data_IF_070902209989
#
_entry.id   IF_070902209989
#
_cell.length_a   1.000
_cell.length_b   1.000
_cell.length_c   1.000
_cell.angle_alpha   90.00
_cell.angle_beta   90.00
_cell.angle_gamma   90.00
#
_symmetry.space_group_name_H-M   'P 1'
#
loop_
_entity.id
_entity.type
_entity.pdbx_description
1 polymer ?
#
# COMPACT_ATOMS: atom_id res chain seq x y z
N UNK A 1 16.70 18.70 -50.20
CA UNK A 1 16.10 16.88 -50.83
C UNK A 1 16.72 15.79 -49.91
N UNK A 2 17.30 16.47 -48.67
CA UNK A 2 17.79 14.99 -47.98
C UNK A 2 16.56 15.62 -46.71
N UNK A 3 16.08 16.85 -46.41
CA UNK A 3 15.08 17.19 -45.46
C UNK A 3 13.87 16.46 -45.87
N UNK A 4 13.67 16.16 -47.32
CA UNK A 4 12.31 15.79 -48.21
C UNK A 4 12.27 14.09 -47.90
N UNK A 5 13.20 13.54 -47.91
CA UNK A 5 13.96 12.18 -47.97
C UNK A 5 13.82 11.57 -46.65
N UNK A 6 14.22 12.79 -45.54
CA UNK A 6 14.06 11.91 -44.16
C UNK A 6 12.81 12.24 -44.11
N UNK A 7 11.71 13.11 -43.65
CA UNK A 7 10.59 13.10 -43.63
C UNK A 7 9.59 12.27 -44.02
N UNK A 8 10.45 12.01 -45.38
CA UNK A 8 9.01 10.49 -45.87
C UNK A 8 9.81 9.48 -45.55
N UNK A 9 11.21 9.05 -44.98
CA UNK A 9 11.57 7.80 -44.17
C UNK A 9 10.78 7.82 -42.99
N UNK A 10 10.23 8.82 -42.51
CA UNK A 10 9.84 8.82 -40.97
C UNK A 10 8.53 8.56 -41.14
N UNK A 11 7.40 9.23 -42.31
CA UNK A 11 6.50 8.91 -42.26
C UNK A 11 5.80 7.31 -42.65
N UNK A 12 6.72 7.20 -42.89
CA UNK A 12 6.89 5.49 -43.29
C UNK A 12 7.56 4.33 -42.23
N UNK A 13 7.67 5.22 -41.23
CA UNK A 13 7.32 4.15 -39.84
C UNK A 13 6.00 3.73 -39.24
N UNK A 14 5.93 2.58 -39.57
CA UNK A 14 4.63 2.08 -39.11
C UNK A 14 4.60 2.22 -37.27
N UNK A 15 4.20 3.34 -37.12
CA UNK A 15 3.96 3.88 -35.56
C UNK A 15 2.67 3.59 -34.82
N UNK A 16 2.30 2.77 -35.49
CA UNK A 16 0.73 2.33 -35.00
C UNK A 16 1.48 0.52 -34.80
N UNK A 17 1.98 -0.06 -35.87
CA UNK A 17 2.33 -1.59 -35.25
C UNK A 17 3.11 -1.37 -33.98
N UNK A 18 4.08 -0.46 -33.61
CA UNK A 18 5.05 -0.38 -32.54
C UNK A 18 5.13 0.16 -31.33
N UNK A 19 3.57 1.05 -31.44
CA UNK A 19 3.02 1.70 -30.66
C UNK A 19 2.20 0.77 -29.78
N UNK A 20 1.30 -0.23 -30.71
CA UNK A 20 0.80 -1.62 -30.19
C UNK A 20 1.58 -3.01 -29.91
N UNK A 21 2.91 -3.07 -30.30
CA UNK A 21 3.84 -4.03 -29.54
C UNK A 21 4.20 -3.53 -28.37
N UNK A 22 4.49 -2.20 -27.93
CA UNK A 22 4.64 -1.71 -26.42
C UNK A 22 3.61 -1.97 -25.54
N UNK A 23 2.59 -1.65 -26.34
CA UNK A 23 1.29 -2.02 -25.58
C UNK A 23 1.05 -3.45 -25.39
N UNK A 24 1.42 -4.11 -26.29
CA UNK A 24 0.85 -5.45 -25.82
C UNK A 24 2.02 -6.46 -25.32
N UNK A 25 3.35 -5.69 -24.36
CA UNK A 25 4.25 -6.12 -24.08
C UNK A 25 3.69 -5.54 -22.78
N UNK A 26 3.03 -4.37 -22.03
CA UNK A 26 2.66 -4.80 -21.17
C UNK A 26 1.90 -5.74 -20.91
N UNK A 27 0.28 -6.28 -21.27
CA UNK A 27 -0.18 -6.69 -21.14
C UNK A 27 0.32 -8.14 -21.02
N UNK A 28 1.17 -8.78 -21.89
CA UNK A 28 2.05 -9.79 -22.32
C UNK A 28 3.02 -9.85 -20.53
N UNK A 29 3.34 -8.77 -20.20
CA UNK A 29 4.08 -8.36 -18.45
C UNK A 29 3.49 -8.80 -17.59
N UNK A 30 1.72 -8.47 -17.55
CA UNK A 30 0.61 -7.94 -16.19
C UNK A 30 -0.15 -9.61 -16.54
N UNK A 31 0.42 -10.53 -17.95
CA UNK A 31 0.12 -12.32 -17.64
C UNK A 31 0.77 -12.58 -16.94
N UNK A 32 2.56 -12.58 -17.39
CA UNK A 32 3.32 -13.47 -16.59
C UNK A 32 3.64 -13.22 -15.36
N UNK A 33 2.96 -12.57 -14.92
CA UNK A 33 3.47 -11.64 -13.58
C UNK A 33 1.80 -12.26 -12.79
N UNK A 34 0.52 -12.36 -13.54
CA UNK A 34 -0.31 -12.77 -12.30
C UNK A 34 -0.18 -14.32 -12.39
N UNK A 35 0.61 -15.02 -13.82
CA UNK A 35 0.78 -16.61 -13.73
C UNK A 35 2.14 -16.83 -12.50
N UNK A 36 2.61 -16.11 -12.24
CA UNK A 36 3.94 -16.35 -11.47
C UNK A 36 3.21 -15.75 -9.68
N UNK A 37 2.43 -14.76 -9.79
CA UNK A 37 1.74 -14.72 -8.25
C UNK A 37 1.17 -15.89 -8.02
N UNK A 38 0.14 -16.52 -9.06
CA UNK A 38 -1.14 -17.79 -8.73
C UNK A 38 -0.03 -19.12 -8.87
N UNK A 39 1.19 -19.23 -8.98
CA UNK A 39 1.93 -20.24 -8.89
C UNK A 39 2.71 -19.99 -6.99
N UNK A 40 2.92 -19.35 -7.00
CA UNK A 40 3.85 -18.59 -5.68
C UNK A 40 3.01 -18.57 -4.37
N UNK A 41 1.63 -17.94 -4.80
CA UNK A 41 0.75 -17.55 -3.61
C UNK A 41 -0.33 -18.29 -3.49
N UNK A 42 -0.38 -18.68 -2.34
CA UNK A 42 -1.24 -19.91 -1.67
C UNK A 42 -2.71 -18.51 -1.09
N UNK A 43 -3.70 -18.49 -1.74
CA UNK A 43 -4.88 -17.64 -1.69
C UNK A 43 -5.37 -18.23 -0.42
N UNK A 44 -5.00 -19.31 0.00
CA UNK A 44 -5.73 -20.24 0.78
C UNK A 44 -5.35 -19.57 2.32
N UNK A 45 -4.48 -19.47 2.60
CA UNK A 45 -3.31 -18.61 3.86
C UNK A 45 -3.80 -17.69 3.97
N UNK A 46 -4.03 -16.71 2.91
CA UNK A 46 -4.44 -15.19 3.11
C UNK A 46 -5.36 -14.26 2.90
N UNK A 47 -5.72 -15.25 1.92
CA UNK A 47 -7.27 -14.31 1.45
C UNK A 47 -7.57 -13.48 1.01
N UNK A 48 -5.89 -13.08 0.22
CA UNK A 48 -5.62 -12.00 -0.22
C UNK A 48 -5.94 -12.15 -2.12
N UNK A 49 -6.68 -11.38 -3.16
CA UNK A 49 -6.79 -11.55 -4.34
C UNK A 49 -5.43 -10.72 -4.87
N UNK A 50 -4.53 -10.65 -5.83
CA UNK A 50 -3.71 -10.05 -6.22
C UNK A 50 -3.42 -9.89 -7.69
N UNK A 51 -3.92 -9.04 -8.06
CA UNK A 51 -3.54 -8.80 -9.54
C UNK A 51 -3.09 -8.05 -9.82
N UNK A 52 -1.77 -7.84 -11.13
CA UNK A 52 -0.73 -7.28 -11.91
C UNK A 52 -2.32 -6.52 -13.31
N UNK A 53 -2.09 -5.65 -13.21
CA UNK A 53 -2.72 -5.10 -14.18
C UNK A 53 -1.94 -3.58 -15.00
N UNK A 54 -1.97 -3.94 -16.40
CA UNK A 54 -1.52 -2.61 -17.14
C UNK A 54 -2.85 -1.86 -17.24
N UNK A 55 -2.17 -0.48 -16.82
CA UNK A 55 -2.75 1.10 -16.50
C UNK A 55 -1.86 1.89 -17.95
N UNK A 56 -2.96 2.89 -18.27
CA UNK A 56 -2.53 4.29 -18.85
C UNK A 56 -2.62 5.09 -18.37
N UNK A 57 -1.21 5.99 -17.96
CA UNK A 57 -1.55 7.28 -17.04
C UNK A 57 -1.80 8.36 -18.42
N UNK A 58 -3.29 8.55 -18.00
CA UNK A 58 -3.72 9.94 -19.17
C UNK A 58 -3.48 10.78 -18.55
N UNK A 59 -2.93 11.28 -17.22
CA UNK A 59 -2.38 12.60 -16.69
C UNK A 59 -1.15 13.17 -17.09
N UNK A 60 -0.15 11.51 -16.93
CA UNK A 60 1.38 12.03 -17.70
C UNK A 60 1.09 12.16 -19.09
N UNK A 61 0.24 11.91 -19.67
CA UNK A 61 0.35 11.72 -21.08
C UNK A 61 -0.13 13.08 -21.72
N UNK A 62 -1.47 13.57 -21.12
CA UNK A 62 -1.72 15.13 -21.28
C UNK A 62 -1.08 16.07 -20.80
N UNK A 63 -0.40 16.06 -19.92
CA UNK A 63 0.35 16.75 -18.83
C UNK A 63 1.70 17.06 -19.87
N UNK A 64 2.63 16.02 -20.28
CA UNK A 64 3.68 16.34 -20.73
C UNK A 64 2.93 16.78 -22.83
N UNK A 65 2.07 16.77 -23.18
CA UNK A 65 1.80 17.61 -24.46
C UNK A 65 1.16 19.12 -24.12
N UNK A 66 0.58 19.07 -22.90
CA UNK A 66 -0.03 20.40 -22.49
C UNK A 66 1.46 21.61 -21.70
N UNK A 67 2.35 21.07 -21.46
CA UNK A 67 3.65 22.09 -21.47
C UNK A 67 4.74 22.30 -22.36
N UNK A 68 4.04 21.69 -23.84
CA UNK A 68 4.77 22.26 -25.08
C UNK A 68 3.94 22.95 -25.86
N UNK A 69 2.26 22.53 -26.10
CA UNK A 69 1.74 23.34 -26.53
C UNK A 69 0.43 23.81 -25.94
N UNK A 70 0.39 25.23 -26.91
CA UNK A 70 -1.03 25.56 -26.08
C UNK A 70 -2.19 24.59 -26.45
N UNK A 71 -2.71 24.46 -25.41
CA UNK A 71 -4.55 23.03 -25.87
C UNK A 71 -5.36 24.31 -25.97
N UNK A 72 -5.44 25.39 -25.64
CA UNK A 72 -6.54 26.23 -26.00
C UNK A 72 -7.21 27.03 -27.28
N UNK A 73 -6.02 26.56 -28.37
CA UNK A 73 -6.09 27.60 -29.01
C UNK A 73 -6.90 27.05 -30.27
N UNK A 74 -6.42 25.57 -30.74
CA UNK A 74 -6.61 24.62 -32.18
C UNK A 74 -6.84 23.16 -31.88
N UNK A 75 -6.31 22.77 -31.27
CA UNK A 75 -6.61 20.42 -30.40
C UNK A 75 -7.60 20.30 -30.06
N UNK A 76 -8.60 21.81 -29.48
CA UNK A 76 -10.04 21.20 -29.01
C UNK A 76 -10.68 21.70 -30.09
N UNK A 77 -10.85 22.36 -31.29
CA UNK A 77 -11.21 22.52 -32.67
C UNK A 77 -11.53 21.10 -33.27
N UNK A 78 -10.41 20.81 -34.19
CA UNK A 78 -9.77 19.82 -34.92
C UNK A 78 -9.43 18.63 -34.61
N UNK A 79 -8.74 18.77 -33.28
CA UNK A 79 -8.26 17.09 -32.71
C UNK A 79 -8.87 16.46 -31.22
N UNK A 80 -9.64 17.72 -30.42
CA UNK A 80 -10.57 17.41 -29.58
C UNK A 80 -11.42 16.27 -29.40
N UNK A 81 -11.99 16.32 -30.46
CA UNK A 81 -13.13 15.41 -30.41
C UNK A 81 -12.69 13.47 -30.41
N UNK A 82 -11.34 13.80 -31.24
CA UNK A 82 -10.97 12.47 -31.76
C UNK A 82 -9.98 11.87 -30.60
N UNK A 83 -8.99 13.16 -29.60
CA UNK A 83 -7.91 12.89 -28.94
C UNK A 83 -8.31 13.18 -27.68
N UNK A 84 -8.99 14.52 -27.31
CA UNK A 84 -8.89 14.89 -25.83
C UNK A 84 -10.95 14.77 -25.65
N UNK A 85 -11.22 14.63 -24.73
CA UNK A 85 -12.52 15.01 -24.66
C UNK A 85 -12.43 16.63 -24.44
N UNK A 86 -13.72 16.96 -25.25
CA UNK A 86 -13.87 18.55 -25.34
C UNK A 86 -14.33 19.04 -24.22
N UNK A 87 -15.01 18.42 -23.02
CA UNK A 87 -15.52 19.30 -21.87
C UNK A 87 -14.64 19.25 -20.85
N UNK A 88 -13.56 18.29 -20.73
CA UNK A 88 -12.54 18.03 -19.95
C UNK A 88 -11.21 18.26 -19.89
N UNK A 89 -10.54 18.02 -21.14
CA UNK A 89 -9.26 17.90 -21.06
C UNK A 89 -9.05 16.07 -21.02
N UNK A 90 -9.55 15.54 -21.46
CA UNK A 90 -9.73 14.03 -20.58
C UNK A 90 -9.17 13.13 -22.04
N UNK A 91 -8.11 13.07 -22.24
CA UNK A 91 -7.13 11.73 -23.04
C UNK A 91 -8.18 10.41 -22.72
N UNK A 92 -8.26 9.57 -24.37
CA UNK A 92 -9.14 8.87 -24.13
C UNK A 92 -8.01 8.30 -24.73
N UNK A 93 -7.98 6.71 -23.91
CA UNK A 93 -6.87 5.45 -24.08
C UNK A 93 -7.53 4.86 -25.57
N UNK A 94 -8.72 4.53 -25.69
CA UNK A 94 -8.82 4.09 -27.23
C UNK A 94 -8.51 4.03 -28.23
N UNK A 95 -7.77 3.92 -28.93
CA UNK A 95 -7.24 3.91 -30.32
C UNK A 95 -5.67 5.18 -30.14
N UNK A 96 -4.72 4.53 -28.99
CA UNK A 96 -3.74 5.27 -28.78
C UNK A 96 -3.02 5.83 -29.99
N UNK A 97 -2.85 4.32 -30.31
CA UNK A 97 -1.82 3.93 -31.31
C UNK A 97 -1.98 4.93 -32.49
N UNK A 98 -3.37 5.12 -33.02
CA UNK A 98 -3.81 5.62 -34.13
C UNK A 98 -3.33 7.29 -33.52
N UNK A 99 -4.04 7.65 -32.27
CA UNK A 99 -3.93 8.74 -32.46
C UNK A 99 -2.51 9.36 -32.67
N UNK A 100 -1.19 8.63 -32.10
CA UNK A 100 0.02 8.92 -32.09
C UNK A 100 0.60 9.03 -33.48
N UNK A 101 0.03 8.36 -33.84
CA UNK A 101 0.71 8.05 -35.44
C UNK A 101 0.41 9.53 -36.20
N UNK A 102 -1.45 10.06 -35.99
CA UNK A 102 -2.08 11.05 -36.23
C UNK A 102 -0.77 12.06 -35.80
N UNK A 103 -0.88 12.49 -34.44
CA UNK A 103 0.72 13.29 -33.88
C UNK A 103 1.65 13.59 -34.86
N UNK A 104 2.27 12.29 -34.94
CA UNK A 104 3.52 12.54 -35.31
C UNK A 104 3.21 13.11 -36.96
N UNK A 105 2.39 12.59 -37.32
CA UNK A 105 2.44 12.48 -38.47
C UNK A 105 1.68 14.02 -39.10
N UNK A 106 1.38 15.17 -37.88
CA UNK A 106 1.29 16.61 -38.01
C UNK A 106 2.79 17.32 -37.60
N UNK A 107 3.62 16.70 -36.60
CA UNK A 107 4.69 17.03 -35.92
C UNK A 107 5.66 17.23 -37.58
N UNK A 108 5.49 16.34 -38.08
CA UNK A 108 6.22 15.96 -39.44
C UNK A 108 6.04 16.95 -40.62
N UNK A 109 4.99 17.06 -40.70
CA UNK A 109 4.42 18.26 -41.59
C UNK A 109 4.91 20.00 -41.42
N UNK A 110 4.76 20.37 -39.90
CA UNK A 110 5.30 21.55 -39.30
C UNK A 110 3.89 22.07 -40.19
N UNK A 111 2.76 21.72 -39.86
CA UNK A 111 2.09 22.95 -39.74
C UNK A 111 1.52 23.42 -39.14
N UNK A 112 1.71 24.54 -38.98
CA UNK A 112 1.87 25.96 -37.40
C UNK A 112 0.57 25.49 -37.05
N UNK A 113 -0.73 25.81 -37.74
CA UNK A 113 -1.87 25.69 -38.07
C UNK A 113 -2.29 24.63 -36.74
N UNK A 114 -1.62 23.63 -36.79
CA UNK A 114 -2.39 22.79 -35.99
C UNK A 114 -1.36 22.72 -34.54
N UNK A 115 -0.16 23.16 -34.53
CA UNK A 115 1.04 23.01 -33.50
C UNK A 115 0.59 24.50 -33.15
N UNK A 116 0.39 25.14 -32.47
CA UNK A 116 0.50 25.80 -31.01
C UNK A 116 1.83 26.17 -30.26
N UNK A 117 3.12 26.23 -30.44
CA UNK A 117 3.64 25.71 -29.12
C UNK A 117 3.90 27.13 -28.34
N UNK A 118 4.52 27.08 -27.61
CA UNK A 118 4.59 27.58 -26.04
C UNK A 118 6.03 28.19 -26.19
N UNK A 119 6.53 29.58 -25.99
CA UNK A 119 7.51 30.26 -25.78
C UNK A 119 8.79 29.50 -25.61
N UNK A 120 9.53 29.24 -26.87
CA UNK A 120 11.10 28.42 -26.63
C UNK A 120 10.57 26.91 -27.01
N UNK A 121 9.21 26.29 -27.21
CA UNK A 121 9.35 24.77 -27.22
C UNK A 121 9.56 24.78 -29.15
N UNK A 122 9.97 22.96 -29.39
CA UNK A 122 9.89 23.00 -30.68
C UNK A 122 9.24 21.78 -30.69
N UNK A 123 9.20 21.16 -32.38
CA UNK A 123 8.63 19.97 -32.83
C UNK A 123 9.45 18.36 -31.87
N UNK A 124 10.82 18.52 -31.71
CA UNK A 124 11.57 17.83 -31.31
C UNK A 124 10.88 17.59 -29.90
N UNK A 125 10.64 18.60 -28.85
CA UNK A 125 10.35 18.50 -27.77
C UNK A 125 8.71 17.76 -27.71
N UNK A 126 8.01 18.05 -28.92
CA UNK A 126 6.54 17.58 -28.79
C UNK A 126 6.92 16.14 -28.98
N UNK A 127 7.46 15.85 -30.23
CA UNK A 127 7.74 14.34 -30.61
C UNK A 127 8.21 13.33 -29.34
N UNK A 128 9.17 13.74 -28.42
CA UNK A 128 9.27 13.33 -27.53
C UNK A 128 8.37 13.01 -26.48
N UNK A 129 7.67 14.19 -26.16
CA UNK A 129 6.30 14.35 -25.53
C UNK A 129 5.26 12.78 -25.60
N UNK A 130 4.80 13.05 -27.02
CA UNK A 130 4.04 12.25 -27.48
C UNK A 130 4.03 10.71 -27.55
N UNK A 131 5.91 10.42 -28.01
CA UNK A 131 6.37 9.20 -27.89
C UNK A 131 6.79 8.44 -26.53
N UNK A 132 6.61 9.71 -25.71
CA UNK A 132 6.60 8.77 -23.88
C UNK A 132 6.15 7.64 -23.38
N UNK A 133 6.43 6.57 -23.00
CA UNK A 133 5.69 5.59 -22.49
C UNK A 133 4.77 6.07 -21.42
N UNK A 134 3.29 5.72 -21.20
CA UNK A 134 2.11 5.89 -20.12
C UNK A 134 1.66 4.98 -19.90
N UNK A 135 2.42 3.80 -19.99
CA UNK A 135 1.90 2.70 -19.77
C UNK A 135 2.74 1.76 -18.34
N UNK A 136 2.38 1.54 -17.69
CA UNK A 136 2.73 1.13 -16.64
C UNK A 136 1.85 0.11 -15.91
N UNK A 137 2.43 -1.10 -14.67
CA UNK A 137 1.74 -1.81 -14.57
C UNK A 137 1.58 -1.66 -12.82
N UNK A 138 0.05 -1.68 -12.53
CA UNK A 138 -0.02 -1.22 -11.10
C UNK A 138 -0.93 -2.73 -10.42
N UNK A 139 -1.00 -2.75 -9.37
CA UNK A 139 -1.29 -4.41 -8.77
C UNK A 139 -2.52 -3.71 -7.71
N UNK A 140 -3.34 -4.62 -8.25
CA UNK A 140 -4.81 -3.79 -7.46
C UNK A 140 -4.22 -5.83 -6.50
N UNK A 141 -4.42 -5.09 -4.89
CA UNK A 141 -5.02 -5.94 -3.67
C UNK A 141 -6.13 -6.39 -3.45
N UNK A 142 -6.77 -7.33 -3.31
CA UNK A 142 -8.18 -7.23 -2.72
C UNK A 142 -8.36 -8.29 -1.71
N UNK A 143 -9.01 -8.01 -0.64
CA UNK A 143 -9.42 -8.75 0.73
C UNK A 143 -10.83 -9.14 0.75
N UNK A 144 -11.28 -10.18 0.31
CA UNK A 144 -12.73 -10.68 0.02
C UNK A 144 -13.40 -9.39 -1.60
N UNK A 145 -14.57 -8.58 -1.62
CA UNK A 145 -14.44 -7.85 -2.07
C UNK A 145 -13.96 -5.89 -1.93
N UNK A 146 -13.69 -6.21 -0.83
CA UNK A 146 -12.57 -4.63 -0.95
C UNK A 146 -11.45 -4.48 -1.70
N UNK A 147 -11.56 -3.44 -2.24
CA UNK A 147 -10.13 -3.62 -3.17
C UNK A 147 -9.07 -2.31 -2.17
N UNK A 148 -7.80 -2.53 -1.95
CA UNK A 148 -6.54 -1.83 -0.93
C UNK A 148 -6.81 -0.44 -1.40
N UNK A 149 -7.33 -0.17 -2.62
CA UNK A 149 -7.73 1.50 -2.61
C UNK A 149 -8.81 2.55 -1.66
N UNK A 150 -9.75 1.25 -1.34
CA UNK A 150 -11.11 1.63 -0.62
C UNK A 150 -10.91 1.39 0.62
N UNK A 151 -10.32 0.68 1.21
CA UNK A 151 -10.02 0.04 2.46
C UNK A 151 -9.58 1.17 3.53
N UNK A 152 -10.08 1.19 4.95
CA UNK A 152 -9.29 2.32 5.70
C UNK A 152 -8.38 1.67 5.86
N UNK A 153 -7.27 2.85 6.21
CA UNK A 153 -6.22 3.06 6.84
C UNK A 153 -5.81 2.04 7.90
N UNK A 154 -6.39 1.30 8.56
CA UNK A 154 -6.34 0.20 9.70
C UNK A 154 -6.39 -0.86 8.47
N UNK A 155 -7.34 -1.32 7.98
CA UNK A 155 -7.26 -2.73 7.04
C UNK A 155 -6.23 -2.69 6.54
N UNK A 156 -5.52 -1.42 5.62
CA UNK A 156 -4.70 -1.53 4.84
C UNK A 156 -3.10 -1.96 4.83
N UNK A 157 -3.30 -1.50 6.41
CA UNK A 157 -1.89 -1.44 7.54
C UNK A 157 -1.95 -3.49 8.12
N UNK A 158 -3.10 -3.71 8.05
CA UNK A 158 -3.28 -5.59 7.92
C UNK A 158 -3.33 -6.32 6.79
N UNK A 159 -3.42 -5.69 6.07
CA UNK A 159 -3.69 -6.52 4.12
C UNK A 159 -1.72 -6.24 3.92
N UNK A 160 -1.30 -5.09 4.03
CA UNK A 160 0.48 -4.77 3.87
C UNK A 160 1.24 -5.73 4.66
N UNK A 161 0.86 -5.73 5.80
CA UNK A 161 1.77 -6.45 6.88
C UNK A 161 1.36 -8.02 5.92
N UNK A 162 0.43 -8.58 6.10
CA UNK A 162 -0.38 -9.82 5.73
C UNK A 162 1.11 -10.35 3.97
N UNK A 163 1.19 -9.24 3.38
CA UNK A 163 1.55 -9.58 2.17
C UNK A 163 2.99 -9.37 2.38
N UNK A 164 3.47 -8.75 3.14
CA UNK A 164 5.25 -8.77 3.73
C UNK A 164 5.67 -9.74 4.20
N UNK A 165 4.45 -10.75 5.28
CA UNK A 165 4.87 -11.41 5.87
C UNK A 165 5.16 -13.07 5.21
N UNK A 166 3.95 -12.64 4.00
CA UNK A 166 3.52 -13.74 3.10
C UNK A 166 4.61 -13.72 2.14
N UNK A 167 5.67 -13.10 1.78
CA UNK A 167 6.20 -12.68 0.72
C UNK A 167 8.02 -13.02 0.98
N UNK A 168 7.80 -12.49 2.61
CA UNK A 168 9.20 -12.66 2.92
C UNK A 168 9.89 -14.14 3.02
N UNK A 169 10.75 -14.98 2.31
CA UNK A 169 11.67 -16.10 2.64
C UNK A 169 12.51 -16.38 4.07
N UNK A 170 13.30 -14.97 4.56
CA UNK A 170 13.96 -14.93 5.30
C UNK A 170 13.22 -15.78 6.61
N UNK A 171 14.09 -16.66 7.61
CA UNK A 171 13.92 -17.29 8.98
C UNK A 171 14.46 -15.76 9.97
N UNK A 172 14.61 -15.13 9.61
CA UNK A 172 14.94 -13.84 10.69
C UNK A 172 13.67 -13.95 11.44
N UNK A 173 13.89 -13.36 12.85
CA UNK A 173 12.34 -13.08 13.88
C UNK A 173 12.40 -11.84 13.05
N UNK A 174 11.16 -11.42 13.51
CA UNK A 174 10.03 -10.54 12.91
C UNK A 174 10.13 -9.53 14.23
N UNK A 175 10.16 -8.41 13.75
CA UNK A 175 9.79 -7.37 14.99
C UNK A 175 8.55 -6.12 14.52
N UNK A 176 7.63 -6.16 15.39
CA UNK A 176 6.19 -5.52 15.30
C UNK A 176 5.98 -4.65 16.41
N UNK A 177 6.02 -3.57 15.84
CA UNK A 177 5.90 -2.30 16.88
C UNK A 177 4.92 -1.37 16.87
N UNK A 178 3.57 -1.56 17.39
CA UNK A 178 2.18 -1.24 18.15
C UNK A 178 1.44 -1.40 16.63
N UNK A 179 1.25 -3.18 16.31
CA UNK A 179 0.33 -3.07 15.08
C UNK A 179 -1.48 -2.64 15.13
N UNK A 180 -1.52 -2.50 16.45
CA UNK A 180 -2.72 -2.37 16.63
C UNK A 180 -3.39 -0.25 16.50
N UNK A 181 -2.47 0.60 16.49
CA UNK A 181 -2.73 1.63 16.51
C UNK A 181 -3.20 2.54 15.89
N UNK A 182 -3.82 1.85 14.20
CA UNK A 182 -4.57 1.91 13.92
C UNK A 182 -5.49 1.26 13.50
N UNK A 183 -6.01 -0.05 14.12
CA UNK A 183 -7.11 -1.05 13.72
C UNK A 183 -7.80 -0.31 14.71
N UNK A 184 -9.32 -0.38 14.30
CA UNK A 184 -10.69 -0.75 15.26
C UNK A 184 -9.94 -2.66 16.01
N UNK A 185 -11.09 -2.68 17.63
CA UNK A 185 -10.80 -3.83 18.26
C UNK A 185 -11.67 -5.36 17.32
N UNK A 186 -12.23 -4.99 16.15
CA UNK A 186 -13.16 -6.01 16.10
C UNK A 186 -11.77 -6.52 14.89
N UNK A 187 -10.98 -5.60 14.21
CA UNK A 187 -10.16 -5.84 12.73
C UNK A 187 -8.96 -6.91 13.57
N UNK A 188 -8.86 -6.37 14.71
CA UNK A 188 -7.29 -6.48 15.53
C UNK A 188 -7.66 -7.86 16.27
N UNK A 189 -9.06 -8.44 16.50
CA UNK A 189 -9.50 -9.65 16.78
C UNK A 189 -9.29 -10.79 15.57
N UNK A 190 -10.10 -10.26 14.53
CA UNK A 190 -10.74 -11.43 13.41
C UNK A 190 -9.29 -11.57 12.46
N UNK A 191 -8.69 -10.47 12.16
CA UNK A 191 -7.91 -10.63 11.07
C UNK A 191 -6.10 -10.45 11.62
N UNK A 192 -5.74 -10.17 12.27
CA UNK A 192 -4.18 -10.09 12.68
C UNK A 192 -3.81 -10.56 14.31
N UNK A 193 -4.68 -11.63 14.72
CA UNK A 193 -4.21 -12.56 15.77
C UNK A 193 -3.98 -13.25 14.49
N UNK A 194 -5.56 -14.11 14.23
CA UNK A 194 -5.16 -15.45 13.52
C UNK A 194 -4.03 -15.61 12.51
N UNK A 195 -4.04 -14.30 11.89
CA UNK A 195 -2.57 -14.47 11.02
C UNK A 195 -1.39 -14.68 12.08
N UNK A 196 -1.07 -13.51 13.09
CA UNK A 196 -0.17 -13.72 13.83
C UNK A 196 0.70 -15.35 14.22
N UNK A 197 -0.45 -15.97 14.75
CA UNK A 197 -0.51 -17.11 15.24
C UNK A 197 -0.41 -18.17 14.18
N UNK A 198 -0.03 -17.92 13.15
CA UNK A 198 0.07 -18.59 11.79
C UNK A 198 1.64 -18.70 11.85
N UNK A 199 1.67 -17.11 11.74
CA UNK A 199 3.30 -16.91 11.04
C UNK A 199 4.06 -17.71 12.61
N UNK A 200 4.04 -17.43 13.79
CA UNK A 200 4.29 -17.71 15.06
C UNK A 200 5.03 -18.97 14.91
N UNK A 201 4.01 -20.10 13.69
CA UNK A 201 4.68 -21.65 13.93
C UNK A 201 5.94 -21.73 13.13
N UNK A 202 6.16 -21.10 12.11
CA UNK A 202 7.33 -20.65 11.20
C UNK A 202 8.40 -19.75 11.63
N UNK A 203 7.90 -18.72 12.02
CA UNK A 203 9.14 -18.23 12.84
C UNK A 203 9.04 -17.09 13.80
N UNK A 204 9.90 -16.82 14.58
CA UNK A 204 9.99 -15.63 15.65
C UNK A 204 9.13 -14.68 15.71
N UNK A 205 8.39 -14.15 16.49
CA UNK A 205 7.55 -13.15 16.13
C UNK A 205 8.29 -12.01 17.86
N UNK A 206 8.30 -10.84 17.33
CA UNK A 206 8.53 -10.14 18.38
C UNK A 206 7.76 -8.71 18.38
N UNK A 207 6.73 -8.74 19.49
CA UNK A 207 5.63 -7.98 19.47
C UNK A 207 5.62 -6.81 20.34
N UNK A 208 5.71 -5.27 19.84
CA UNK A 208 5.16 -4.70 20.93
C UNK A 208 4.22 -4.31 21.17
N UNK A 209 3.68 -4.05 22.19
CA UNK A 209 2.24 -3.82 22.18
C UNK A 209 1.44 -2.65 23.61
N UNK A 210 0.58 -2.13 23.28
CA UNK A 210 0.12 -1.44 24.64
C UNK A 210 -1.58 -2.39 24.77
N UNK A 211 -1.92 -3.09 23.83
CA UNK A 211 -2.96 -3.80 23.81
C UNK A 211 -2.81 -5.02 24.87
N UNK A 212 -3.10 -5.15 25.66
CA UNK A 212 -3.22 -6.71 26.24
C UNK A 212 -3.58 -7.74 25.60
N UNK A 213 -5.03 -7.61 25.42
CA UNK A 213 -5.92 -8.14 24.64
C UNK A 213 -5.20 -9.10 22.95
N UNK A 214 -4.57 -8.36 22.52
CA UNK A 214 -3.30 -8.96 21.39
C UNK A 214 -2.53 -10.22 22.07
N UNK A 215 -1.91 -9.57 23.04
CA UNK A 215 -1.01 -10.52 24.13
C UNK A 215 -1.95 -11.96 24.10
N UNK A 216 -2.83 -11.60 25.25
CA UNK A 216 -4.17 -13.07 24.89
C UNK A 216 -4.31 -13.66 23.97
N UNK A 217 -4.85 -12.93 23.09
CA UNK A 217 -5.07 -13.62 22.07
C UNK A 217 -4.45 -13.92 20.69
N UNK A 218 -3.00 -13.74 20.82
CA UNK A 218 -1.83 -13.93 19.58
C UNK A 218 -1.21 -15.23 20.49
N UNK A 219 -1.61 -15.86 21.82
CA UNK A 219 -1.22 -17.04 22.50
C UNK A 219 0.33 -16.62 22.37
N UNK A 220 0.81 -15.90 23.13
CA UNK A 220 2.19 -15.11 23.52
C UNK A 220 3.16 -16.40 24.12
N UNK A 221 3.93 -16.87 24.19
CA UNK A 221 4.97 -18.19 24.89
C UNK A 221 5.95 -17.18 25.62
N UNK A 222 6.21 -15.91 25.47
CA UNK A 222 6.89 -14.98 26.73
C UNK A 222 6.18 -13.68 26.68
N UNK A 223 5.91 -13.17 27.65
CA UNK A 223 5.31 -11.83 27.73
C UNK A 223 6.26 -11.04 28.43
N UNK A 224 7.02 -9.90 28.02
CA UNK A 224 7.69 -8.51 29.13
C UNK A 224 7.30 -7.67 29.39
N UNK A 225 7.21 -7.67 30.70
CA UNK A 225 6.29 -6.07 30.94
C UNK A 225 7.35 -5.46 31.36
N UNK A 226 6.85 -4.17 30.42
CA UNK A 226 8.08 -3.02 30.66
C UNK A 226 7.56 -1.59 31.77
N UNK A 227 8.07 -1.06 32.71
CA UNK A 227 7.73 -0.08 33.26
C UNK A 227 9.24 0.98 33.42
N UNK A 228 8.48 2.32 33.21
CA UNK A 228 9.29 3.06 33.15
C UNK A 228 9.12 4.21 34.29
N UNK A 229 9.96 4.24 35.45
CA UNK A 229 9.96 5.13 36.06
C UNK A 229 9.88 6.39 35.92
N UNK A 230 9.10 7.54 36.23
CA UNK A 230 8.84 9.35 36.33
C UNK A 230 10.42 9.50 36.91
N UNK A 231 10.51 10.87 36.71
CA UNK A 231 11.54 11.71 37.11
C UNK A 231 11.09 12.05 38.86
N UNK A 232 9.97 11.88 39.02
CA UNK A 232 8.91 12.31 40.38
C UNK A 232 8.57 11.00 41.08
N UNK A 233 8.86 9.71 40.27
CA UNK A 233 8.82 8.70 41.10
C UNK A 233 8.72 8.34 42.39
N UNK A 234 8.09 8.20 43.53
CA UNK A 234 8.39 7.98 44.83
C UNK A 234 9.38 7.18 45.34
N UNK A 235 9.89 6.05 44.08
CA UNK A 235 10.59 4.95 44.44
C UNK A 235 12.15 5.39 44.07
N UNK A 236 13.11 5.29 45.00
CA UNK A 236 14.39 5.92 44.79
C UNK A 236 14.86 4.14 43.98
N UNK A 237 14.72 4.55 42.79
CA UNK A 237 15.00 2.93 41.79
C UNK A 237 16.68 3.18 40.57
N UNK A 238 17.38 2.26 40.70
CA UNK A 238 18.81 2.81 40.36
C UNK A 238 18.70 2.67 38.73
N UNK A 239 17.32 2.39 37.87
CA UNK A 239 17.12 2.38 36.93
C UNK A 239 15.89 2.68 36.48
N UNK A 240 16.00 3.43 35.11
CA UNK A 240 14.67 4.13 34.59
C UNK A 240 13.70 3.36 34.19
N UNK A 241 14.53 2.39 33.69
CA UNK A 241 13.67 1.25 32.71
C UNK A 241 13.96 -0.08 33.69
N UNK A 242 12.79 -1.24 33.49
CA UNK A 242 12.81 -1.63 34.30
C UNK A 242 11.64 -3.30 33.30
N UNK A 243 12.23 -4.62 33.54
CA UNK A 243 11.75 -5.34 32.77
C UNK A 243 11.16 -6.47 33.40
N UNK A 244 10.30 -7.32 33.08
CA UNK A 244 10.70 -8.57 34.33
C UNK A 244 9.45 -9.36 32.82
N UNK A 245 9.57 -11.08 32.46
CA UNK A 245 9.41 -11.68 31.99
C UNK A 245 8.49 -12.65 32.38
N UNK A 246 8.29 -13.81 31.26
CA UNK A 246 7.73 -14.97 31.76
C UNK A 246 6.44 -15.13 30.79
N UNK A 247 5.80 -16.45 31.02
CA UNK A 247 4.32 -17.14 30.44
C UNK A 247 3.50 -16.11 31.45
N UNK A 248 2.41 -16.45 30.40
CA UNK A 248 0.41 -15.80 30.84
C UNK A 248 0.14 -16.78 32.48
N UNK A 249 1.00 -18.24 32.35
CA UNK A 249 0.36 -18.80 33.47
C UNK A 249 1.47 -18.22 34.86
N UNK A 250 2.32 -17.47 35.26
CA UNK A 250 3.20 -16.83 35.89
C UNK A 250 2.29 -16.05 36.58
N UNK A 251 1.68 -16.93 38.05
CA UNK A 251 0.70 -15.83 38.76
C UNK A 251 1.31 -15.98 40.10
N UNK A 252 1.31 -14.52 40.56
CA UNK A 252 1.90 -14.48 41.93
C UNK A 252 1.87 -12.97 42.58
N UNK A 253 1.29 -13.04 44.27
CA UNK A 253 1.08 -11.87 44.51
C UNK A 253 1.92 -11.65 46.00
N UNK A 254 3.04 -10.38 45.95
CA UNK A 254 3.92 -10.58 46.87
C UNK A 254 3.56 -9.04 47.84
N UNK A 255 2.77 -9.44 48.60
CA UNK A 255 2.44 -7.88 49.20
C UNK A 255 3.35 -7.11 50.07
N UNK A 256 4.87 -7.63 50.61
CA UNK A 256 5.66 -6.92 51.07
C UNK A 256 6.81 -6.29 50.13
N UNK A 257 6.57 -6.66 48.65
CA UNK A 257 7.08 -5.80 47.74
C UNK A 257 6.29 -4.71 47.16
N UNK A 258 7.06 -3.13 47.23
CA UNK A 258 6.63 -2.36 46.76
C UNK A 258 6.69 -1.87 45.23
N UNK A 259 7.55 -2.45 44.50
CA UNK A 259 8.16 -2.46 43.21
C UNK A 259 6.63 -2.92 41.90
N UNK A 260 6.25 -1.78 41.51
CA UNK A 260 5.03 -2.67 40.69
C UNK A 260 5.95 -3.95 40.10
N UNK A 261 6.66 -3.78 39.02
CA UNK A 261 7.12 -5.22 38.62
C UNK A 261 7.11 -6.11 39.09
N UNK A 262 7.40 -6.08 40.31
CA UNK A 262 8.06 -7.38 41.18
C UNK A 262 6.43 -7.66 42.35
N UNK A 263 5.45 -7.20 42.37
CA UNK A 263 4.82 -6.60 43.05
C UNK A 263 4.00 -8.06 43.05
N UNK A 264 4.00 -8.39 41.78
CA UNK A 264 2.51 -9.49 40.73
C UNK A 264 3.16 -10.03 39.87
N UNK A 265 3.07 -11.57 39.62
CA UNK A 265 3.02 -11.75 38.19
C UNK A 265 2.97 -11.63 37.50
N UNK A 266 2.88 -12.15 35.95
CA UNK A 266 2.97 -11.45 34.73
C UNK A 266 1.25 -11.59 34.46
N UNK A 267 0.65 -12.03 34.81
CA UNK A 267 -0.71 -12.86 34.71
C UNK A 267 -1.55 -11.50 35.32
N UNK A 268 -1.40 -11.43 36.63
CA UNK A 268 -1.66 -10.37 37.02
C UNK A 268 -1.75 -8.75 36.42
N UNK A 269 -0.23 -8.77 36.05
CA UNK A 269 -0.06 -7.49 35.03
C UNK A 269 -0.58 -7.33 33.44
N UNK A 270 -1.01 -8.37 33.22
CA UNK A 270 -1.54 -8.81 32.11
C UNK A 270 -3.41 -7.99 32.26
N UNK A 271 -3.77 -9.18 32.87
CA UNK A 271 -5.00 -8.15 33.55
C UNK A 271 -5.57 -6.79 33.91
N UNK A 272 -4.38 -6.32 34.62
CA UNK A 272 -4.41 -4.94 34.90
C UNK A 272 -4.21 -3.92 33.66
N UNK A 273 -3.11 -4.39 32.39
CA UNK A 273 -3.16 -3.06 31.15
C UNK A 273 -4.70 -3.54 30.35
N UNK A 274 -5.11 -4.80 30.79
CA UNK A 274 -6.56 -5.49 29.84
C UNK A 274 -7.36 -4.27 30.52
N UNK A 275 -7.81 -4.15 31.69
CA UNK A 275 -9.31 -4.03 32.14
C UNK A 275 -9.24 -2.78 32.83
N UNK A 276 -8.18 -2.09 32.97
CA UNK A 276 -7.54 -0.82 34.09
C UNK A 276 -7.94 -1.06 35.64
N UNK A 277 -7.71 -2.47 35.42
CA UNK A 277 -8.07 -3.12 36.95
C UNK A 277 -8.95 -4.09 37.10
N UNK A 278 -8.90 -5.59 37.81
CA UNK A 278 -10.23 -5.97 38.32
C UNK A 278 -11.56 -5.06 38.70
N UNK A 279 -10.71 -4.26 39.28
CA UNK A 279 -11.87 -2.91 40.24
C UNK A 279 -12.67 -2.64 39.13
N UNK A 280 -12.31 -1.96 37.91
CA UNK A 280 -12.84 -1.34 36.59
C UNK A 280 -14.00 -2.47 35.82
N UNK A 281 -13.46 -3.51 36.26
CA UNK A 281 -14.11 -4.78 35.43
C UNK A 281 -15.80 -5.15 36.40
N UNK A 282 -14.76 -5.09 37.50
CA UNK A 282 -16.28 -5.05 38.65
C UNK A 282 -17.18 -4.26 38.90
N UNK A 283 -16.76 -2.99 38.87
CA UNK A 283 -17.73 -1.42 38.54
C UNK A 283 -18.36 -1.95 37.13
N UNK A 284 -17.79 -2.10 35.89
CA UNK A 284 -18.78 -2.38 34.51
C UNK A 284 -20.02 -3.44 34.95
N UNK A 285 -19.81 -4.71 35.48
CA UNK A 285 -20.88 -5.85 36.04
C UNK A 285 -21.41 -5.20 36.86
N UNK A 286 -21.14 -4.55 37.99
CA UNK A 286 -22.17 -4.00 38.98
C UNK A 286 -23.44 -2.83 38.24
N UNK A 287 -22.38 -2.07 37.27
CA UNK A 287 -23.62 -0.69 36.51
C UNK A 287 -24.11 -1.58 35.67
N UNK A 288 -24.19 -2.90 35.06
CA UNK A 288 -24.46 -3.23 34.26
C UNK A 288 -25.27 -4.92 34.25
N UNK A 289 -25.19 -5.21 35.90
CA UNK A 289 -26.15 -5.94 36.21
C UNK A 289 -26.18 -7.06 35.20
N UNK A 290 -24.68 -7.68 34.83
CA UNK A 290 -24.07 -8.64 33.80
C UNK A 290 -24.05 -9.63 35.12
N UNK A 291 -24.87 -10.36 35.98
CA UNK A 291 -24.65 -11.59 36.77
C UNK A 291 -24.33 -12.84 35.56
N UNK A 292 -23.52 -13.58 35.48
CA UNK A 292 -23.66 -14.65 35.29
C UNK A 292 -24.36 -15.74 35.91
#
# INVERSE_FOLDING_TARGET
QQIKQFRESIANLNFVTNSKAIENSYYNLSDLLNAAIADKWSIETTKLDIRAKTVFNNTVFVNSISDIINMKSYLSNQFGADIFNTNEYEYRKENHCEKIAKLVQFAIKEDERFLNFKQGKTTKEFLLAILKNCFAIEYDIKKGSDSIHTMSEGKKGIVILQLYLSLSQADCPILIDQPEDNLDNRTVYQDLNDYIKQCKRKRQIIMVSHNANLVVNTDAENIIVANQTGENGSENRKYRFEYVNGSLENTFTNSKETAILYKQGIREHVCEILEGGVDAFKKREDKYHIKN
#
